data_IF_466632925241
#
_entry.id   IF_466632925241
#
_cell.length_a   1.000
_cell.length_b   1.000
_cell.length_c   1.000
_cell.angle_alpha   90.00
_cell.angle_beta   90.00
_cell.angle_gamma   90.00
#
_symmetry.space_group_name_H-M   'P 1'
#
loop_
_entity.id
_entity.type
_entity.pdbx_description
1 polymer ?
#
# COMPACT_ATOMS: atom_id res chain seq x y z
N UNK A 1 6.48 16.10 -5.26
CA UNK A 1 5.33 15.75 -5.54
C UNK A 1 4.90 16.36 -7.23
N UNK A 2 5.07 17.72 -7.46
CA UNK A 2 4.40 18.08 -8.55
C UNK A 2 5.29 17.55 -9.61
N UNK A 3 6.41 16.98 -9.75
CA UNK A 3 7.08 16.10 -11.20
C UNK A 3 6.18 15.25 -11.49
N UNK A 4 5.72 14.29 -10.29
CA UNK A 4 4.95 13.13 -10.38
C UNK A 4 3.45 13.07 -10.82
N UNK A 5 2.77 13.82 -10.48
CA UNK A 5 1.81 15.16 -10.81
C UNK A 5 2.00 15.60 -12.53
N UNK A 6 2.70 16.13 -12.81
CA UNK A 6 3.23 16.50 -14.45
C UNK A 6 3.02 15.07 -15.17
N UNK A 7 4.18 14.08 -14.37
CA UNK A 7 3.23 12.55 -15.61
C UNK A 7 2.49 11.78 -14.95
N UNK A 8 1.11 12.53 -13.84
CA UNK A 8 0.00 11.82 -14.21
C UNK A 8 0.30 10.56 -12.91
N UNK A 9 1.07 10.62 -12.02
CA UNK A 9 1.58 9.48 -11.65
C UNK A 9 0.74 10.07 -10.04
N UNK A 10 0.11 9.04 -8.90
CA UNK A 10 -0.43 9.39 -7.66
C UNK A 10 0.53 8.49 -7.23
N UNK A 11 0.23 8.81 -5.75
CA UNK A 11 1.48 8.68 -4.68
C UNK A 11 0.61 8.25 -3.38
N UNK A 12 0.75 6.81 -3.08
CA UNK A 12 1.02 6.86 -1.67
C UNK A 12 1.53 6.50 -0.65
N UNK A 13 1.95 7.18 0.45
CA UNK A 13 3.02 7.71 1.31
C UNK A 13 2.65 6.41 2.56
N UNK A 14 3.65 6.45 3.27
CA UNK A 14 3.59 6.10 4.93
C UNK A 14 3.39 7.67 5.67
N UNK A 15 2.84 7.43 6.64
CA UNK A 15 3.09 8.77 7.59
C UNK A 15 4.54 8.40 8.40
N UNK A 16 4.69 7.47 8.46
CA UNK A 16 5.75 7.02 9.39
C UNK A 16 7.19 7.38 8.53
N UNK A 17 8.29 7.85 9.18
CA UNK A 17 9.54 7.28 8.83
C UNK A 17 10.44 6.43 9.65
N UNK A 18 11.53 6.56 8.89
CA UNK A 18 12.54 5.84 9.89
C UNK A 18 12.62 5.76 11.50
N UNK A 19 12.83 7.33 11.67
CA UNK A 19 12.49 7.81 12.70
C UNK A 19 11.66 7.82 13.81
N UNK A 20 10.52 8.21 12.88
CA UNK A 20 9.03 8.02 13.72
C UNK A 20 8.26 7.28 13.25
N UNK A 21 8.38 6.29 13.84
CA UNK A 21 7.03 5.20 13.59
C UNK A 21 6.39 4.26 14.69
N UNK A 22 5.85 3.42 14.97
CA UNK A 22 5.08 2.79 15.79
C UNK A 22 6.25 1.80 16.08
N UNK A 23 6.52 1.51 16.96
CA UNK A 23 7.67 0.31 17.64
C UNK A 23 6.71 -0.86 17.49
N UNK A 24 6.62 -2.18 16.35
CA UNK A 24 5.84 -3.54 16.49
C UNK A 24 6.46 -4.20 18.26
N UNK A 25 7.18 -3.64 18.41
CA UNK A 25 7.91 -4.63 19.78
C UNK A 25 7.16 -4.01 20.82
N UNK A 26 7.17 -2.26 20.75
CA UNK A 26 6.71 -1.63 21.81
C UNK A 26 5.57 -0.64 21.74
N UNK A 27 4.94 -1.22 20.87
CA UNK A 27 3.75 -0.01 20.24
C UNK A 27 3.04 1.04 21.08
N UNK A 28 2.67 0.61 22.67
CA UNK A 28 2.04 1.47 23.16
C UNK A 28 3.27 2.43 23.76
N UNK A 29 4.44 2.35 24.21
CA UNK A 29 5.44 3.25 24.16
C UNK A 29 5.96 4.00 22.85
N UNK A 30 5.89 3.55 21.89
CA UNK A 30 6.28 4.50 20.66
C UNK A 30 4.66 5.38 20.16
N UNK A 31 3.31 5.22 20.67
CA UNK A 31 2.38 5.61 20.34
C UNK A 31 1.98 6.84 21.36
N UNK A 32 2.60 8.31 21.26
CA UNK A 32 3.00 9.17 22.21
C UNK A 32 2.92 10.27 21.30
N UNK A 33 2.36 11.56 21.77
CA UNK A 33 2.29 12.56 21.30
C UNK A 33 3.60 13.01 20.07
N UNK A 34 4.39 12.90 20.31
CA UNK A 34 5.78 13.64 19.30
C UNK A 34 5.59 12.82 17.89
N UNK A 35 5.41 11.18 18.33
CA UNK A 35 5.35 10.12 16.96
C UNK A 35 3.83 10.56 16.31
N UNK A 36 2.65 11.04 17.09
CA UNK A 36 1.61 11.40 16.19
C UNK A 36 1.26 12.80 15.43
N UNK A 37 2.32 13.48 16.37
CA UNK A 37 2.67 14.70 15.82
C UNK A 37 3.09 15.02 14.60
N UNK A 38 4.20 13.61 14.93
CA UNK A 38 4.90 14.14 13.40
C UNK A 38 4.10 13.52 12.29
N UNK A 39 3.30 12.64 12.24
CA UNK A 39 2.15 12.04 11.25
C UNK A 39 1.62 13.09 10.72
N UNK A 40 1.11 13.34 11.98
CA UNK A 40 -0.01 14.80 11.24
C UNK A 40 0.60 15.90 10.12
N UNK A 41 2.31 16.53 10.47
CA UNK A 41 2.73 17.17 9.55
C UNK A 41 2.78 16.60 8.41
N UNK A 42 3.29 15.24 8.36
CA UNK A 42 3.30 14.47 6.74
C UNK A 42 2.41 14.79 6.47
N UNK A 43 0.76 14.49 7.06
CA UNK A 43 -0.60 14.36 5.97
C UNK A 43 -0.64 15.69 5.52
N UNK A 44 -0.39 16.82 6.65
CA UNK A 44 -0.58 18.41 6.05
C UNK A 44 0.47 18.58 4.81
N UNK A 45 1.46 18.05 5.05
CA UNK A 45 2.22 18.68 3.62
C UNK A 45 1.71 17.64 2.30
N UNK A 46 1.56 16.68 2.68
CA UNK A 46 0.90 15.32 1.42
C UNK A 46 -0.54 15.64 0.89
N UNK A 47 -1.41 16.27 1.59
CA UNK A 47 -2.79 16.39 1.45
C UNK A 47 -2.55 17.63 0.37
N UNK A 48 -2.20 18.58 0.36
CA UNK A 48 -2.31 19.54 -0.25
C UNK A 48 -1.55 19.27 -1.98
N UNK A 49 -1.52 18.14 -2.26
CA UNK A 49 -1.02 17.60 -3.27
C UNK A 49 -2.20 17.02 -4.35
N UNK A 50 -2.64 17.27 -5.22
CA UNK A 50 -3.72 16.18 -5.54
C UNK A 50 -3.97 15.08 -6.14
N UNK A 51 -2.68 15.12 -6.69
CA UNK A 51 -1.93 13.29 -6.99
C UNK A 51 -1.55 12.48 -5.83
N UNK A 52 -1.99 13.03 -4.59
CA UNK A 52 -1.72 12.27 -3.33
C UNK A 52 -2.83 10.94 -3.48
N UNK A 53 -2.89 9.50 -3.47
CA UNK A 53 -4.01 8.89 -3.92
C UNK A 53 -4.35 8.48 -2.39
N UNK A 54 -3.25 8.54 -1.12
CA UNK A 54 -4.08 8.26 -0.34
C UNK A 54 -2.44 8.11 0.92
N UNK A 55 -2.58 7.58 2.33
CA UNK A 55 -1.71 7.69 3.19
C UNK A 55 -2.10 5.67 4.16
N UNK A 56 -0.46 5.45 4.31
CA UNK A 56 -0.47 4.19 4.91
C UNK A 56 -0.21 4.68 6.65
N UNK A 57 -0.87 4.16 7.31
CA UNK A 57 -1.05 4.51 8.70
C UNK A 57 0.28 3.04 9.23
N UNK A 58 0.39 2.37 9.14
CA UNK A 58 1.82 1.32 9.21
C UNK A 58 2.19 0.34 8.07
N UNK A 59 3.25 0.52 8.10
CA UNK A 59 4.35 -0.27 7.30
C UNK A 59 4.60 -1.98 7.89
N UNK A 60 4.56 -3.47 7.41
CA UNK A 60 4.81 -4.37 8.07
C UNK A 60 4.75 -4.05 9.26
N UNK A 61 4.40 -3.66 10.36
CA UNK A 61 4.28 -3.78 11.50
C UNK A 61 3.44 -5.19 12.30
N UNK A 62 2.64 -5.99 11.75
CA UNK A 62 2.22 -7.35 12.11
C UNK A 62 2.84 -8.38 10.76
N UNK A 63 3.69 -9.29 11.61
CA UNK A 63 4.00 -10.02 10.96
C UNK A 63 3.91 -11.51 11.43
N UNK A 64 3.95 -11.51 12.75
CA UNK A 64 3.77 -12.65 13.72
C UNK A 64 2.73 -12.47 14.79
N UNK A 65 2.37 -13.91 16.01
CA UNK A 65 1.44 -13.68 17.06
C UNK A 65 2.05 -12.62 17.77
N UNK A 66 3.15 -12.45 18.26
CA UNK A 66 4.07 -11.53 18.89
C UNK A 66 3.89 -10.19 18.74
N UNK A 67 3.04 -9.49 17.74
CA UNK A 67 3.22 -8.39 16.90
C UNK A 67 1.89 -8.10 16.73
N UNK A 68 0.92 -8.81 17.21
CA UNK A 68 -0.67 -8.86 16.60
C UNK A 68 -0.79 -8.02 17.47
N UNK A 69 -0.40 -7.69 18.72
CA UNK A 69 -1.17 -6.03 19.65
C UNK A 69 -0.87 -4.87 18.80
N UNK A 70 -0.13 -4.72 17.76
CA UNK A 70 0.14 -3.30 17.15
C UNK A 70 -1.23 -2.78 16.71
N UNK A 71 -2.04 -3.64 16.44
CA UNK A 71 -3.09 -3.99 15.64
C UNK A 71 -4.33 -2.82 16.37
N UNK A 72 -4.12 -2.88 17.65
CA UNK A 72 -4.59 -2.05 18.57
C UNK A 72 -4.61 -0.52 18.58
N UNK A 73 -2.87 -0.31 18.18
CA UNK A 73 -2.34 0.43 17.87
C UNK A 73 -2.74 1.55 16.78
N UNK A 74 -2.59 0.40 16.21
CA UNK A 74 -2.86 1.02 14.87
C UNK A 74 -4.37 1.72 14.32
N UNK A 75 -5.20 1.03 15.29
CA UNK A 75 -6.98 1.62 15.06
C UNK A 75 -6.99 2.91 16.27
N UNK A 76 -5.63 3.23 16.94
CA UNK A 76 -5.69 4.41 17.59
C UNK A 76 -4.98 5.56 16.72
N UNK A 77 -4.34 5.71 15.99
CA UNK A 77 -3.16 6.10 14.58
C UNK A 77 -4.54 6.29 14.03
N UNK A 78 -5.28 5.58 13.17
CA UNK A 78 -6.39 5.63 11.97
C UNK A 78 -7.10 6.85 12.35
N UNK A 79 -7.84 6.68 13.95
CA UNK A 79 -8.40 7.52 14.85
C UNK A 79 -8.33 9.23 15.15
N UNK A 80 -6.34 9.21 15.00
CA UNK A 80 -6.13 10.23 15.49
C UNK A 80 -5.93 11.12 14.32
N UNK A 81 -5.41 10.30 13.11
CA UNK A 81 -5.19 10.91 11.46
C UNK A 81 -6.57 11.28 11.15
N UNK A 82 -7.73 10.56 11.21
CA UNK A 82 -9.43 11.33 10.51
C UNK A 82 -9.57 12.20 11.78
N UNK A 83 -9.48 12.25 12.88
CA UNK A 83 -9.82 13.77 13.59
C UNK A 83 -9.05 14.87 13.14
N UNK A 84 -7.85 14.94 13.04
CA UNK A 84 -6.64 15.78 12.77
C UNK A 84 -7.14 15.77 11.22
N UNK A 85 -7.59 14.91 10.09
CA UNK A 85 -7.74 16.01 8.96
C UNK A 85 -9.13 16.12 9.12
N UNK A 86 -9.83 16.17 9.49
CA UNK A 86 -11.36 16.72 9.90
C UNK A 86 -11.29 17.89 10.48
N UNK A 87 -10.51 18.28 11.21
CA UNK A 87 -10.32 19.77 11.94
C UNK A 87 -9.91 20.36 10.65
N UNK A 88 -9.04 20.01 10.29
CA UNK A 88 -8.29 20.44 9.36
C UNK A 88 -8.83 20.94 7.84
N UNK A 89 -9.65 20.11 7.39
CA UNK A 89 -10.56 20.31 6.65
C UNK A 89 -11.28 21.36 6.96
N UNK A 90 -12.06 21.43 8.03
CA UNK A 90 -13.16 22.24 9.01
C UNK A 90 -12.49 23.94 8.28
N UNK A 91 -11.35 24.06 9.42
CA UNK A 91 -10.77 25.22 9.54
C UNK A 91 -10.23 25.86 8.11
N UNK A 92 -9.63 24.72 6.95
CA UNK A 92 -8.30 25.29 6.27
C UNK A 92 -9.33 24.98 4.66
N UNK A 93 -10.31 23.60 4.74
CA UNK A 93 -10.61 23.12 4.13
C UNK A 93 -9.76 22.11 3.48
N UNK A 94 -8.83 21.61 3.94
CA UNK A 94 -7.63 20.19 3.53
C UNK A 94 -8.32 19.46 3.13
N UNK A 95 -8.07 18.56 2.41
CA UNK A 95 -8.54 17.48 1.50
C UNK A 95 -8.28 16.39 2.77
N UNK A 96 -9.52 15.21 3.06
CA UNK A 96 -9.02 14.25 3.31
C UNK A 96 -8.78 13.20 2.33
N UNK A 97 -7.97 12.71 3.35
CA UNK A 97 -6.97 11.63 2.43
C UNK A 97 -7.77 9.75 3.00
N UNK A 98 -7.64 9.25 2.13
CA UNK A 98 -8.17 7.97 2.59
C UNK A 98 -6.77 7.32 3.11
N UNK A 99 -7.48 6.55 4.37
CA UNK A 99 -5.98 5.90 5.37
C UNK A 99 -5.95 4.23 4.87
N UNK A 100 -5.00 3.62 4.94
CA UNK A 100 -4.85 2.15 4.44
C UNK A 100 -3.91 2.17 5.50
N UNK A 101 -3.76 0.08 5.53
CA UNK A 101 -2.47 -0.30 6.28
C UNK A 101 -1.99 -1.20 5.07
N UNK A 102 -0.21 -1.19 4.93
CA UNK A 102 0.48 -2.25 4.22
C UNK A 102 0.71 -2.99 4.85
N UNK A 103 0.30 -4.70 4.88
CA UNK A 103 0.79 -5.90 5.49
C UNK A 103 2.08 -6.52 4.99
N UNK A 104 2.70 -7.07 5.48
CA UNK A 104 3.83 -7.78 5.53
C UNK A 104 3.55 -8.70 3.86
N UNK A 105 4.70 -9.73 3.75
CA UNK A 105 3.81 -10.97 2.65
C UNK A 105 3.03 -11.64 3.30
N UNK A 106 1.77 -11.93 2.94
CA UNK A 106 0.64 -12.84 2.96
C UNK A 106 0.53 -13.98 4.16
N UNK A 107 0.86 -13.70 5.24
CA UNK A 107 0.60 -14.88 6.04
C UNK A 107 -1.11 -15.49 6.61
N UNK A 108 -0.75 -16.57 6.96
CA UNK A 108 -2.37 -17.23 7.37
C UNK A 108 -3.06 -15.99 8.28
N UNK A 109 -2.77 -15.14 8.80
CA UNK A 109 -3.34 -14.03 9.64
C UNK A 109 -4.01 -12.64 9.34
N UNK A 110 -3.39 -12.20 7.54
CA UNK A 110 -4.00 -11.54 6.88
C UNK A 110 -5.26 -10.85 6.76
N UNK A 111 -5.87 -11.90 7.21
CA UNK A 111 -7.82 -12.09 6.98
C UNK A 111 -7.56 -11.34 8.16
N UNK A 112 -7.68 -12.25 9.30
CA UNK A 112 -8.16 -11.77 10.75
C UNK A 112 -7.61 -10.40 10.71
N UNK A 113 -6.27 -9.77 11.04
CA UNK A 113 -5.97 -8.54 10.52
C UNK A 113 -6.90 -7.54 10.16
N UNK A 114 -6.87 -7.82 8.50
CA UNK A 114 -7.74 -7.08 7.91
C UNK A 114 -9.13 -6.87 8.56
N UNK A 115 -9.83 -7.79 8.83
CA UNK A 115 -11.18 -7.70 9.56
C UNK A 115 -10.89 -7.24 10.80
N UNK A 116 -10.63 -7.48 11.48
CA UNK A 116 -10.09 -6.45 12.67
C UNK A 116 -10.07 -4.78 12.25
N UNK A 117 -8.91 -4.34 11.58
CA UNK A 117 -8.89 -3.02 11.18
C UNK A 117 -9.95 -2.00 10.58
N UNK A 118 -10.73 -3.05 9.94
CA UNK A 118 -11.85 -2.70 9.05
C UNK A 118 -13.03 -2.76 9.97
N UNK A 119 -13.26 -3.85 11.02
CA UNK A 119 -14.26 -4.00 12.24
C UNK A 119 -14.48 -2.34 12.82
N UNK A 120 -15.75 -2.49 13.64
CA UNK A 120 -16.11 -1.39 14.40
C UNK A 120 -16.48 -0.04 13.67
N UNK A 121 -16.34 1.70 14.49
CA UNK A 121 -16.73 2.61 13.93
C UNK A 121 -15.97 2.71 12.80
N UNK A 122 -16.65 3.58 11.73
CA UNK A 122 -15.81 4.07 11.02
C UNK A 122 -14.34 5.29 10.72
N UNK A 123 -14.57 6.17 12.26
CA UNK A 123 -13.51 6.61 12.65
C UNK A 123 -11.98 5.73 12.94
N UNK A 124 -12.46 4.50 13.33
CA UNK A 124 -11.26 3.50 13.58
C UNK A 124 -10.81 3.12 12.47
N UNK A 125 -11.80 2.68 11.41
CA UNK A 125 -11.29 1.54 10.09
C UNK A 125 -10.59 2.33 9.12
N UNK A 126 -9.89 1.16 8.79
CA UNK A 126 -8.99 1.86 7.59
C UNK A 126 -9.51 1.99 6.10
N UNK A 127 -9.14 2.48 5.32
CA UNK A 127 -10.67 2.55 3.99
C UNK A 127 -9.77 1.92 2.96
N UNK A 128 -8.53 1.03 3.07
CA UNK A 128 -8.46 0.22 1.75
C UNK A 128 -7.19 -0.49 2.50
N UNK A 129 -6.64 -1.85 2.23
CA UNK A 129 -5.64 -2.78 2.10
C UNK A 129 -4.83 -2.71 1.45
N UNK A 130 -3.97 -2.79 1.71
CA UNK A 130 -2.15 -3.00 0.84
C UNK A 130 -1.48 -4.09 1.48
N UNK A 131 -1.22 -5.33 0.45
CA UNK A 131 -0.50 -5.99 0.83
C UNK A 131 1.14 -6.99 -0.51
N UNK A 132 1.69 -7.34 0.28
CA UNK A 132 3.30 -7.91 -0.58
C UNK A 132 2.58 -9.00 -1.34
N UNK A 133 3.32 -9.77 -2.78
CA UNK A 133 3.08 -10.70 -2.95
C UNK A 133 4.45 -10.91 -4.01
N UNK A 134 5.29 -11.79 -3.57
CA UNK A 134 6.57 -12.01 -3.91
C UNK A 134 6.60 -13.70 -4.88
N UNK A 135 5.18 -14.89 -4.76
CA UNK A 135 5.63 -15.51 -4.45
C UNK A 135 4.58 -16.06 -6.16
N UNK A 136 4.04 -15.14 -6.42
CA UNK A 136 3.63 -15.60 -7.87
C UNK A 136 5.00 -15.84 -9.05
N UNK A 137 5.48 -16.92 -8.83
CA UNK A 137 6.38 -17.77 -9.75
C UNK A 137 5.42 -17.86 -11.14
N UNK A 138 7.09 -17.74 -12.22
CA UNK A 138 6.51 -18.18 -13.77
C UNK A 138 5.82 -19.07 -14.22
N UNK A 139 5.36 -20.02 -13.08
CA UNK A 139 5.14 -21.37 -13.53
C UNK A 139 3.23 -21.02 -13.42
N UNK A 140 2.93 -21.11 -14.34
CA UNK A 140 1.25 -21.19 -14.96
C UNK A 140 0.66 -21.80 -13.46
N UNK A 141 0.79 -23.08 -13.40
CA UNK A 141 0.42 -23.95 -11.93
C UNK A 141 0.40 -23.20 -10.71
N UNK A 142 1.55 -22.31 -10.42
CA UNK A 142 2.14 -21.98 -9.63
C UNK A 142 1.35 -20.73 -9.24
N UNK A 143 1.24 -19.61 -10.49
CA UNK A 143 0.24 -18.38 -10.40
C UNK A 143 -1.22 -18.95 -10.35
N UNK A 144 -1.43 -19.69 -10.91
CA UNK A 144 -2.86 -20.24 -10.72
C UNK A 144 -3.12 -20.87 -9.21
N UNK A 145 -2.52 -21.13 -8.84
CA UNK A 145 -2.50 -21.66 -6.86
C UNK A 145 -2.61 -20.35 -6.08
N UNK A 146 -1.58 -19.43 -6.20
CA UNK A 146 -1.60 -18.31 -5.49
C UNK A 146 -2.80 -17.43 -6.41
N UNK A 147 -3.00 -17.49 -7.04
CA UNK A 147 -4.00 -16.24 -7.54
C UNK A 147 -5.36 -17.08 -6.78
N UNK A 148 -5.56 -18.13 -6.99
CA UNK A 148 -6.92 -18.77 -6.26
C UNK A 148 -6.44 -18.75 -4.62
N UNK A 149 -5.67 -18.94 -3.97
CA UNK A 149 -5.77 -18.42 -2.45
C UNK A 149 -5.88 -17.07 -2.48
N UNK A 150 -5.18 -16.37 -3.20
CA UNK A 150 -5.53 -14.63 -2.63
C UNK A 150 -7.01 -14.19 -2.84
N UNK A 151 -7.27 -14.90 -3.97
CA UNK A 151 -9.25 -14.82 -4.18
C UNK A 151 -9.33 -15.60 -2.88
N UNK A 152 -9.51 -16.59 -2.66
CA UNK A 152 -10.34 -17.55 -1.69
C UNK A 152 -9.77 -16.49 -0.20
N UNK A 153 -9.01 -15.71 0.12
CA UNK A 153 -8.54 -14.98 1.51
C UNK A 153 -9.45 -13.69 1.41
N UNK A 154 -9.48 -13.50 0.53
CA UNK A 154 -9.83 -11.32 0.39
C UNK A 154 -10.95 -11.75 -0.59
N UNK A 155 -12.02 -12.74 -1.12
CA UNK A 155 -13.29 -12.26 -1.64
C UNK A 155 -13.79 -11.96 -0.21
N UNK A 156 -15.45 -11.43 -0.67
CA UNK A 156 -15.96 -10.42 0.69
C UNK A 156 -15.63 -9.25 1.08
N UNK A 157 -14.61 -8.78 0.79
CA UNK A 157 -13.99 -7.54 1.39
C UNK A 157 -14.91 -6.64 1.22
N UNK A 158 -14.53 -5.47 1.68
CA UNK A 158 -15.66 -4.04 1.83
C UNK A 158 -14.74 -3.15 1.81
N UNK A 159 -13.92 -3.20 1.35
CA UNK A 159 -12.64 -1.74 0.86
C UNK A 159 -11.69 -2.22 -0.14
N UNK A 160 -11.32 -1.17 -0.93
CA UNK A 160 -10.45 -1.94 -1.78
C UNK A 160 -9.28 -2.13 -1.60
N UNK A 161 -8.48 -3.74 -2.42
CA UNK A 161 -7.63 -4.51 -1.91
C UNK A 161 -6.56 -4.05 -3.12
N UNK A 162 -4.83 -3.89 -2.76
CA UNK A 162 -4.45 -4.14 -3.78
C UNK A 162 -2.66 -4.36 -3.74
N UNK A 163 -2.09 -4.99 -4.41
CA UNK A 163 -0.65 -5.57 -4.27
C UNK A 163 0.42 -4.23 -4.44
N UNK A 164 0.71 -3.74 -2.81
CA UNK A 164 1.46 -2.54 -2.51
C UNK A 164 3.25 -2.93 -3.64
N UNK A 165 3.40 -4.36 -3.57
CA UNK A 165 4.74 -4.52 -4.24
C UNK A 165 4.55 -6.17 -4.47
N UNK A 166 5.17 -5.86 -6.04
CA UNK A 166 4.92 -7.39 -6.36
C UNK A 166 5.80 -7.20 -7.65
N UNK A 167 6.31 -8.77 -8.15
CA UNK A 167 7.42 -8.85 -9.39
C UNK A 167 8.48 -9.75 -8.74
N UNK A 168 8.26 -11.12 -9.21
CA UNK A 168 9.19 -12.26 -8.58
C UNK A 168 10.36 -11.67 -9.67
N UNK A 169 11.78 -11.88 -9.48
CA UNK A 169 13.49 -11.49 -9.65
C UNK A 169 14.37 -13.47 -10.37
N UNK A 170 13.51 -14.09 -9.97
CA UNK A 170 14.15 -15.54 -9.64
C UNK A 170 14.63 -15.56 -11.16
N UNK A 171 13.68 -15.22 -11.98
CA UNK A 171 14.27 -15.44 -13.57
C UNK A 171 14.83 -13.91 -13.90
N UNK A 172 15.69 -13.71 -14.92
CA UNK A 172 16.23 -12.22 -15.73
C UNK A 172 16.03 -12.41 -17.61
N UNK A 173 15.93 -11.66 -17.86
CA UNK A 173 15.04 -10.30 -17.49
C UNK A 173 13.59 -10.74 -17.11
N UNK A 174 12.91 -10.32 -16.61
CA UNK A 174 11.74 -10.54 -15.49
C UNK A 174 10.96 -10.41 -16.74
N UNK A 175 9.65 -11.29 -17.06
CA UNK A 175 8.45 -11.05 -18.15
C UNK A 175 7.33 -10.50 -17.99
N UNK A 176 7.15 -10.84 -16.26
CA UNK A 176 5.47 -9.47 -15.86
C UNK A 176 4.38 -10.70 -16.02
N UNK A 177 4.57 -11.75 -15.99
CA UNK A 177 3.21 -12.46 -16.09
C UNK A 177 1.94 -12.40 -15.41
N UNK A 178 2.28 -11.90 -14.01
CA UNK A 178 1.85 -11.58 -12.86
C UNK A 178 1.35 -10.73 -12.84
N UNK A 179 1.67 -9.80 -14.28
CA UNK A 179 0.94 -8.58 -14.21
C UNK A 179 -0.49 -8.93 -14.98
N UNK A 180 -0.41 -9.43 -15.80
CA UNK A 180 -1.94 -9.68 -16.65
C UNK A 180 -2.62 -10.86 -15.84
N UNK A 181 -2.07 -11.53 -14.87
CA UNK A 181 -3.06 -12.42 -13.95
C UNK A 181 -3.65 -11.26 -12.88
N UNK A 182 -3.10 -10.50 -12.33
CA UNK A 182 -3.03 -9.73 -11.18
C UNK A 182 -4.61 -8.73 -11.93
N UNK A 183 -4.34 -8.24 -13.54
CA UNK A 183 -5.26 -7.16 -13.86
C UNK A 183 -6.61 -8.64 -14.64
N UNK A 184 -6.70 -9.82 -14.54
CA UNK A 184 -7.24 -10.71 -14.89
C UNK A 184 -8.95 -10.27 -14.58
N UNK A 185 -10.00 -10.83 -15.25
CA UNK A 185 -11.59 -10.47 -14.86
C UNK A 185 -11.65 -10.75 -13.46
N UNK A 186 -11.41 -11.97 -12.84
CA UNK A 186 -11.54 -12.67 -12.01
C UNK A 186 -10.37 -12.36 -10.79
N UNK A 187 -9.27 -11.84 -10.94
CA UNK A 187 -8.49 -11.03 -10.09
C UNK A 187 -9.11 -9.44 -9.37
N UNK A 188 -9.42 -8.88 -10.61
CA UNK A 188 -9.73 -7.33 -10.81
C UNK A 188 -11.37 -7.41 -10.21
N UNK A 189 -12.45 -7.95 -9.75
CA UNK A 189 -13.27 -8.05 -8.91
C UNK A 189 -12.90 -8.07 -7.71
N UNK A 190 -11.74 -8.57 -7.16
CA UNK A 190 -11.18 -8.37 -5.65
C UNK A 190 -9.86 -7.61 -5.85
N UNK A 191 -8.85 -7.23 -6.45
CA UNK A 191 -7.77 -6.49 -6.30
C UNK A 191 -7.83 -5.10 -7.23
N UNK A 192 -7.83 -4.17 -6.74
CA UNK A 192 -7.46 -2.57 -7.62
C UNK A 192 -6.29 -2.59 -8.25
N UNK A 193 -5.71 -3.51 -8.42
CA UNK A 193 -4.12 -3.59 -9.01
C UNK A 193 -3.61 -3.83 -8.33
N UNK A 194 -2.12 -3.21 -8.50
CA UNK A 194 -0.73 -3.47 -7.80
C UNK A 194 0.36 -2.45 -8.51
N UNK A 195 1.49 -2.99 -7.48
CA UNK A 195 2.74 -1.60 -7.99
C UNK A 195 4.14 -2.27 -7.84
N UNK A 196 5.00 -2.55 -9.45
CA UNK A 196 6.03 -3.70 -9.31
C UNK A 196 6.90 -3.24 -8.35
N UNK A 197 7.85 -4.19 -8.25
CA UNK A 197 8.36 -3.95 -7.31
C UNK A 197 10.09 -3.97 -8.09
N UNK A 198 10.78 -2.93 -8.06
CA UNK A 198 10.61 -1.53 -7.82
C UNK A 198 11.45 -0.67 -8.91
N UNK A 199 11.21 0.57 -8.93
CA UNK A 199 11.42 1.21 -10.38
C UNK A 199 13.16 1.52 -10.24
N UNK A 200 13.99 2.26 -9.65
CA UNK A 200 15.29 1.92 -8.89
C UNK A 200 15.92 0.60 -8.58
N UNK A 201 17.13 0.71 -9.50
CA UNK A 201 17.56 -0.43 -9.00
C UNK A 201 18.29 -0.38 -7.93
N UNK A 202 18.53 -1.39 -7.01
CA UNK A 202 19.39 -1.40 -5.42
C UNK A 202 19.68 -2.55 -5.61
N UNK A 203 21.01 -3.16 -4.61
CA UNK A 203 21.77 -4.34 -4.50
C UNK A 203 20.65 -5.67 -4.80
N UNK A 204 19.53 -5.45 -4.12
CA UNK A 204 18.49 -6.72 -4.20
C UNK A 204 17.93 -6.77 -5.83
N UNK A 205 18.38 -6.10 -7.07
CA UNK A 205 17.98 -6.82 -8.12
C UNK A 205 16.94 -6.35 -8.85
N UNK A 206 16.08 -5.80 -8.24
CA UNK A 206 14.18 -5.22 -8.75
C UNK A 206 14.38 -4.27 -9.40
N UNK A 207 15.48 -3.57 -9.68
CA UNK A 207 15.02 -2.33 -10.30
C UNK A 207 14.87 -2.31 -11.37
N UNK A 208 13.86 -1.22 -12.01
CA UNK A 208 13.76 -1.42 -13.73
C UNK A 208 14.16 -0.57 -14.62
N UNK A 209 14.97 0.28 -14.31
CA UNK A 209 16.23 1.58 -13.85
C UNK A 209 17.10 1.64 -13.21
N UNK A 210 18.10 1.98 -13.77
CA UNK A 210 19.94 2.39 -13.12
C UNK A 210 19.90 3.50 -13.48
N UNK A 211 20.84 4.42 -12.56
CA UNK A 211 21.47 5.84 -12.86
C UNK A 211 22.49 5.50 -12.70
N UNK A 212 23.66 5.39 -13.59
CA UNK A 212 25.34 5.33 -13.38
C UNK A 212 25.68 6.80 -13.09
N UNK A 213 25.90 7.64 -11.94
CA UNK A 213 26.75 9.22 -12.12
C UNK A 213 28.29 8.86 -12.45
N UNK A 214 28.30 10.06 -13.48
CA UNK A 214 29.41 10.59 -14.13
C UNK A 214 30.70 10.30 -12.81
N UNK A 215 30.58 10.99 -11.78
CA UNK A 215 31.68 10.79 -10.66
C UNK A 215 31.69 9.43 -9.32
N UNK A 216 32.64 8.78 -9.42
CA UNK A 216 32.53 8.04 -8.38
C UNK A 216 31.81 6.76 -8.17
N UNK A 217 31.42 6.35 -9.59
CA UNK A 217 29.69 5.37 -9.93
C UNK A 217 30.97 4.54 -9.77
N UNK A 218 30.27 3.04 -9.61
CA UNK A 218 30.55 1.59 -9.85
C UNK A 218 30.05 1.19 -11.02
N UNK A 219 30.84 0.58 -11.82
CA UNK A 219 30.44 0.01 -12.46
C UNK A 219 28.86 -0.58 -12.43
N UNK A 220 27.79 -0.50 -13.38
CA UNK A 220 26.66 -1.47 -13.51
C UNK A 220 26.79 -2.97 -13.22
N UNK A 221 25.96 -3.48 -12.73
CA UNK A 221 26.20 -4.76 -12.29
C UNK A 221 25.40 -5.74 -13.35
N UNK A 222 25.05 -5.31 -14.11
CA UNK A 222 24.28 -5.71 -15.13
C UNK A 222 25.14 -6.15 -16.30
N UNK A 223 24.71 -7.02 -16.98
CA UNK A 223 24.93 -7.63 -18.57
C UNK A 223 24.62 -6.60 -19.57
N UNK A 224 25.50 -6.46 -20.50
CA UNK A 224 25.11 -5.98 -21.62
C UNK A 224 23.43 -6.33 -22.13
N UNK A 225 23.59 -7.93 -22.01
CA UNK A 225 22.03 -8.81 -22.55
C UNK A 225 20.99 -7.86 -21.85
N UNK A 226 20.99 -7.18 -20.27
CA UNK A 226 20.02 -6.87 -20.15
C UNK A 226 19.60 -5.22 -19.68
N UNK A 227 20.74 -4.77 -20.57
CA UNK A 227 20.90 -3.57 -20.95
C UNK A 227 19.36 -3.30 -22.00
N UNK A 228 18.73 -2.28 -21.78
CA UNK A 228 18.06 -2.36 -23.40
C UNK A 228 18.18 -0.62 -24.15
N UNK A 229 18.68 -0.13 -22.95
CA UNK A 229 18.94 1.20 -23.94
C UNK A 229 19.85 2.09 -22.77
N UNK A 230 20.79 2.81 -23.02
CA UNK A 230 21.43 3.86 -22.24
C UNK A 230 21.17 5.29 -22.99
N UNK A 231 20.94 5.93 -22.03
CA UNK A 231 20.79 7.51 -22.33
C UNK A 231 21.50 8.26 -21.17
N UNK A 232 22.14 9.37 -21.93
CA UNK A 232 23.11 10.28 -21.33
C UNK A 232 22.20 11.54 -20.93
N UNK A 233 22.06 11.79 -19.56
CA UNK A 233 21.66 12.65 -18.62
C UNK A 233 22.99 13.34 -17.71
N UNK A 234 21.98 14.67 -17.40
CA UNK A 234 22.69 15.67 -16.89
C UNK A 234 22.75 14.78 -15.30
N UNK A 235 22.83 13.71 -14.53
CA UNK A 235 23.14 13.11 -13.52
C UNK A 235 24.10 12.30 -13.69
N UNK A 236 23.92 11.60 -14.77
CA UNK A 236 25.08 10.10 -15.30
C UNK A 236 24.10 9.65 -16.53
N UNK A 237 24.32 8.61 -16.66
CA UNK A 237 24.08 7.85 -17.56
C UNK A 237 22.69 6.69 -16.93
N UNK A 238 21.54 6.85 -17.35
CA UNK A 238 20.24 6.55 -17.36
C UNK A 238 20.20 4.65 -18.09
N UNK A 239 19.83 3.73 -17.70
CA UNK A 239 20.14 2.99 -18.04
C UNK A 239 18.76 2.38 -17.89
N UNK A 240 18.35 1.53 -18.73
CA UNK A 240 16.85 1.07 -19.13
C UNK A 240 16.48 -0.13 -18.94
N UNK A 241 16.70 -0.66 -18.20
CA UNK A 241 16.28 -2.75 -18.37
C UNK A 241 15.32 -3.24 -19.09
N UNK A 242 16.04 -4.19 -19.71
CA UNK A 242 14.59 -4.98 -20.04
C UNK A 242 13.42 -5.15 -19.59
N UNK A 243 13.77 -5.40 -18.11
CA UNK A 243 13.04 -5.89 -17.54
C UNK A 243 11.54 -4.19 -17.32
N UNK A 244 12.34 -3.25 -17.53
CA UNK A 244 11.21 -2.03 -17.96
C UNK A 244 10.60 -1.91 -19.01
N UNK A 245 11.17 -2.61 -20.08
CA UNK A 245 10.38 -3.10 -21.55
C UNK A 245 9.35 -3.83 -21.32
N UNK A 246 9.57 -5.14 -20.93
CA UNK A 246 9.07 -6.25 -20.57
C UNK A 246 7.59 -5.58 -19.88
N UNK A 247 7.58 -4.87 -18.54
CA UNK A 247 6.78 -4.49 -17.73
C UNK A 247 6.10 -3.71 -18.27
N UNK A 248 6.36 -2.82 -19.32
CA UNK A 248 5.81 -1.54 -20.25
C UNK A 248 4.81 -2.40 -21.35
N UNK A 249 4.67 -3.63 -21.62
CA UNK A 249 4.42 -4.45 -22.81
C UNK A 249 3.13 -5.18 -22.63
N UNK A 250 3.14 -5.44 -21.10
CA UNK A 250 2.73 -6.38 -19.95
C UNK A 250 1.71 -4.99 -19.87
N UNK A 251 1.65 -4.17 -19.38
CA UNK A 251 0.39 -3.16 -19.29
C UNK A 251 -0.23 -2.43 -20.11
N UNK A 252 0.61 -2.55 -21.86
CA UNK A 252 -0.01 -1.93 -22.96
C UNK A 252 -1.18 -3.75 -23.03
N UNK A 253 -0.75 -4.62 -23.21
CA UNK A 253 -1.78 -5.90 -23.59
C UNK A 253 -3.02 -5.52 -22.35
N UNK A 254 -3.35 -5.24 -21.30
CA UNK A 254 -3.95 -4.89 -19.97
C UNK A 254 -5.17 -4.13 -20.81
N UNK A 255 -4.05 -2.30 -21.03
CA UNK A 255 -4.77 -1.39 -21.24
C UNK A 255 -5.81 -1.56 -22.91
N UNK A 256 -5.66 -2.74 -23.33
CA UNK A 256 -6.05 -3.15 -24.63
C UNK A 256 -7.34 -4.12 -24.40
N UNK A 257 -7.26 -4.89 -23.26
CA UNK A 257 -8.46 -5.44 -22.81
C UNK A 257 -9.31 -4.68 -22.21
N UNK A 258 -10.21 -3.82 -22.59
CA UNK A 258 -11.01 -3.18 -22.71
C UNK A 258 -12.00 -3.41 -21.37
N UNK A 259 -11.58 -2.86 -20.03
CA UNK A 259 -12.71 -3.18 -18.61
C UNK A 259 -13.81 -2.85 -19.47
N UNK A 260 -14.64 -4.28 -19.38
CA UNK A 260 -16.36 -4.75 -19.78
C UNK A 260 -16.53 -4.45 -18.36
N UNK A 261 -17.36 -2.33 -18.72
CA UNK A 261 -17.73 -1.95 -17.19
C UNK A 261 -18.92 -3.05 -16.86
N UNK A 262 -18.44 -2.55 -15.18
CA UNK A 262 -19.63 -2.82 -14.14
C UNK A 262 -20.48 -3.24 -14.65
N UNK A 263 -20.55 -5.14 -14.27
CA UNK A 263 -21.73 -5.94 -13.29
C UNK A 263 -21.27 -4.98 -12.14
N UNK A 264 -22.33 -3.98 -11.95
CA UNK A 264 -22.66 -3.43 -10.18
C UNK A 264 -22.76 -4.57 -9.85
N UNK A 265 -21.63 -4.48 -8.22
CA UNK A 265 -22.06 -5.71 -7.30
C UNK A 265 -23.35 -6.15 -6.83
N UNK A 266 -24.20 -6.70 -6.95
CA UNK A 266 -25.69 -6.94 -6.44
C UNK A 266 -25.92 -6.56 -4.90
N UNK A 267 -27.13 -6.14 -4.90
CA UNK A 267 -27.74 -6.05 -3.41
C UNK A 267 -27.59 -7.02 -2.83
N UNK A 268 -27.75 -8.24 -3.61
CA UNK A 268 -27.38 -9.83 -2.61
C UNK A 268 -26.00 -9.63 -2.39
N UNK A 269 -25.00 -9.66 -2.82
CA UNK A 269 -23.55 -9.71 -3.05
C UNK A 269 -23.45 -8.73 -2.00
N UNK A 270 -23.62 -7.75 -1.53
CA UNK A 270 -23.42 -6.64 -0.59
C UNK A 270 -24.11 -7.11 0.56
N UNK A 271 -25.25 -7.85 0.51
CA UNK A 271 -25.83 -8.08 1.71
C UNK A 271 -24.89 -9.97 2.40
N UNK A 272 -24.33 -10.86 1.18
CA UNK A 272 -23.42 -11.71 1.66
C UNK A 272 -22.11 -11.48 2.47
N UNK A 273 -22.08 -9.76 1.63
CA UNK A 273 -20.59 -9.23 2.73
C UNK A 273 -20.78 -9.00 3.89
N UNK A 274 -21.75 -8.72 3.92
CA UNK A 274 -22.11 -7.80 5.57
C UNK A 274 -22.15 -9.31 6.34
N UNK A 275 -23.30 -10.41 5.94
CA UNK A 275 -23.37 -11.25 6.97
C UNK A 275 -22.06 -11.77 6.68
N UNK A 276 -21.39 -12.34 6.18
CA UNK A 276 -19.89 -12.93 6.26
C UNK A 276 -18.97 -11.98 7.41
N UNK A 277 -19.19 -10.94 6.98
CA UNK A 277 -18.47 -9.84 8.03
C UNK A 277 -18.85 -9.98 9.56
N UNK A 278 -19.97 -9.95 9.69
CA UNK A 278 -20.83 -10.46 10.80
C UNK A 278 -20.36 -11.40 11.84
N UNK A 279 -20.14 -12.64 10.87
CA UNK A 279 -19.94 -13.77 11.45
C UNK A 279 -18.50 -14.21 12.07
N UNK A 280 -17.69 -13.28 11.57
CA UNK A 280 -16.35 -12.45 11.77
C UNK A 280 -16.11 -12.04 12.71
N UNK A 281 -17.25 -11.29 13.55
CA UNK A 281 -17.27 -10.00 14.58
C UNK A 281 -17.05 -11.04 15.71
N UNK A 282 -17.35 -12.40 15.97
CA UNK A 282 -17.10 -13.41 16.93
C UNK A 282 -15.51 -13.48 17.54
N UNK A 283 -14.65 -12.33 17.10
CA UNK A 283 -13.16 -12.61 17.22
C UNK A 283 -12.48 -12.90 18.76
N UNK A 284 -11.71 -12.98 18.53
CA UNK A 284 -10.84 -13.57 19.99
C UNK A 284 -10.16 -12.80 20.71
N UNK A 285 -9.45 -11.11 19.85
CA UNK A 285 -8.99 -10.59 20.04
C UNK A 285 -9.83 -9.54 20.92
N UNK A 286 -9.85 -9.26 22.02
CA UNK A 286 -10.39 -8.22 22.76
C UNK A 286 -9.15 -7.51 23.17
N UNK A 287 -8.62 -6.61 21.98
CA UNK A 287 -7.62 -5.80 22.06
C UNK A 287 -8.04 -4.53 22.27
N UNK A 288 -8.37 -3.51 22.97
CA UNK A 288 -8.60 -2.60 23.53
C UNK A 288 -7.61 -1.45 22.69
N UNK A 289 -8.30 -0.49 22.09
CA UNK A 289 -7.52 0.31 21.56
C UNK A 289 -7.54 1.20 22.37
N UNK A 290 -6.12 1.53 22.38
CA UNK A 290 -5.61 2.73 23.39
C UNK A 290 -6.27 4.33 23.10
N UNK A 291 -6.71 4.84 24.47
CA UNK A 291 -7.08 6.27 24.00
C UNK A 291 -6.29 7.31 23.30
N UNK A 292 -6.44 8.40 22.82
CA UNK A 292 -5.84 9.20 22.39
C UNK A 292 -4.74 9.47 23.05
N UNK A 293 -3.38 10.04 22.75
CA UNK A 293 -2.69 10.45 22.78
C UNK A 293 -1.96 11.98 23.38
N UNK A 294 -3.30 12.38 21.92
CA UNK A 294 -3.32 13.89 21.76
C UNK A 294 -4.66 14.74 22.56
N UNK A 295 -3.44 15.47 22.83
CA UNK A 295 -5.31 16.61 24.16
C UNK A 295 -5.68 17.62 23.05
N UNK A 296 -6.98 17.04 22.31
CA UNK A 296 -7.67 17.74 21.62
C UNK A 296 -8.18 18.84 22.01
N UNK A 297 -8.38 18.74 22.92
CA UNK A 297 -9.05 20.11 24.11
C UNK A 297 -8.53 21.26 23.70
N UNK A 298 -7.27 21.13 23.58
CA UNK A 298 -6.19 22.24 23.80
C UNK A 298 -5.85 22.68 22.28
N UNK A 299 -6.16 21.43 21.09
CA UNK A 299 -5.89 21.84 20.09
C UNK A 299 -6.84 22.70 19.04
N UNK A 300 -8.16 22.49 19.76
CA UNK A 300 -9.25 23.21 18.93
C UNK A 300 -9.13 24.53 19.70
N UNK A 301 -8.80 25.18 20.39
CA UNK A 301 -8.91 26.17 21.17
C UNK A 301 -7.62 27.04 20.23
N UNK A 302 -6.35 26.42 19.71
CA UNK A 302 -5.22 27.05 18.63
C UNK A 302 -5.94 27.49 17.25
N UNK A 303 -6.92 26.83 16.69
CA UNK A 303 -7.78 26.94 15.55
C UNK A 303 -8.57 28.03 15.68
N UNK A 304 -9.04 28.66 16.52
CA UNK A 304 -10.49 29.60 16.71
C UNK A 304 -9.32 30.57 17.07
N UNK A 305 -8.34 30.77 17.31
CA UNK A 305 -7.43 31.87 17.69
C UNK A 305 -6.42 32.76 16.30
#
# INVERSE_FOLDING_TARGET
>A
MKLLEEAGIYVLISVSTPSNSIDRLAPTKSYNPDTVASFFRTVDIIASFPNTLGILAGNELINNDATLPVAAVLKAVVRDLKIHMKLQNEALGQRMLPIGYNAATSGARDQEVLEYLTAGEHETSIDFWTCKNFNLKELPDVIRAVHNDLLHRFNGTSIPIFLSEYGNNTQKPRIFHETTVLYSPSMSRVFSGGCVYEFWQNANGYGLVEILKHRGDKQTTHSDSMIYERRETYWGVLLILRDFVNYKARLAEIGNIGVESEESCTETEREQQKTGMEAIRQWQFKLHVPDSCVDWVSSTEFMES
#
